data_IF_888576317456
#
_entry.id   IF_888576317456
#
_cell.length_a   1.000
_cell.length_b   1.000
_cell.length_c   1.000
_cell.angle_alpha   90.00
_cell.angle_beta   90.00
_cell.angle_gamma   90.00
#
_symmetry.space_group_name_H-M   'P 1'
#
loop_
_entity.id
_entity.type
_entity.pdbx_description
1 polymer ?
#
# COMPACT_ATOMS: atom_id res chain seq x y z
N UNK A 1 35.47 -15.61 0.84
CA UNK A 1 35.15 -14.35 -0.22
C UNK A 1 34.28 -14.96 -1.06
N UNK A 2 33.78 -17.05 -1.12
CA UNK A 2 33.55 -17.56 -2.09
C UNK A 2 31.54 -17.65 -1.78
N UNK A 3 31.09 -17.13 -0.57
CA UNK A 3 29.60 -17.33 -0.10
C UNK A 3 28.38 -16.49 -0.36
N UNK A 4 28.75 -15.43 -0.69
CA UNK A 4 28.24 -14.41 -1.59
C UNK A 4 27.88 -14.34 -3.17
N UNK A 5 28.31 -15.37 -4.07
CA UNK A 5 28.24 -15.73 -5.31
C UNK A 5 27.15 -16.97 -5.43
N UNK A 6 26.99 -17.45 -4.70
CA UNK A 6 26.34 -18.32 -4.83
C UNK A 6 24.27 -18.26 -4.77
N UNK A 7 24.23 -17.09 -4.32
CA UNK A 7 23.26 -16.41 -3.78
C UNK A 7 22.28 -15.61 -5.13
N UNK A 8 23.19 -15.29 -6.13
CA UNK A 8 22.58 -14.79 -7.03
C UNK A 8 22.07 -15.51 -8.51
N UNK A 9 22.34 -16.49 -8.41
CA UNK A 9 22.15 -17.04 -9.67
C UNK A 9 21.07 -18.18 -9.80
N UNK A 10 20.46 -18.55 -8.51
CA UNK A 10 19.35 -19.15 -8.33
C UNK A 10 17.39 -18.07 -8.72
N UNK A 11 17.44 -16.93 -8.90
CA UNK A 11 16.53 -16.59 -8.63
C UNK A 11 15.66 -16.02 -10.36
N UNK A 12 16.20 -16.73 -11.47
CA UNK A 12 16.23 -16.24 -12.07
C UNK A 12 14.88 -17.63 -12.77
N UNK A 13 13.92 -17.79 -12.14
CA UNK A 13 12.61 -18.52 -12.59
C UNK A 13 11.67 -17.55 -11.81
N UNK A 14 11.51 -16.63 -11.95
CA UNK A 14 10.53 -15.62 -12.03
C UNK A 14 9.56 -15.65 -13.13
N UNK A 15 8.36 -15.31 -13.00
CA UNK A 15 7.07 -15.24 -13.90
C UNK A 15 7.84 -13.68 -14.46
N UNK A 16 7.55 -13.55 -15.57
CA UNK A 16 8.06 -12.34 -16.24
C UNK A 16 7.34 -10.99 -15.50
N UNK A 17 7.78 -10.02 -15.16
CA UNK A 17 7.46 -9.24 -14.16
C UNK A 17 6.35 -8.14 -15.01
N UNK A 18 5.20 -8.15 -14.15
CA UNK A 18 3.78 -7.09 -14.88
C UNK A 18 4.21 -5.99 -15.10
N UNK A 19 3.85 -5.36 -16.17
CA UNK A 19 3.85 -3.82 -16.37
C UNK A 19 3.33 -2.81 -14.99
N UNK A 20 2.43 -3.34 -14.55
CA UNK A 20 1.99 -2.65 -13.25
C UNK A 20 2.86 -2.67 -11.62
N UNK A 21 3.90 -4.28 -12.10
CA UNK A 21 4.94 -4.52 -11.20
C UNK A 21 5.86 -3.46 -11.20
N UNK A 22 6.23 -3.34 -12.33
CA UNK A 22 7.36 -2.13 -12.93
C UNK A 22 7.31 -0.51 -12.49
N UNK A 23 6.02 -0.49 -13.09
CA UNK A 23 5.48 0.94 -12.59
C UNK A 23 5.18 1.33 -10.50
N UNK A 24 5.00 0.01 -10.29
CA UNK A 24 4.95 0.23 -8.76
C UNK A 24 6.84 0.32 -8.42
N UNK A 25 7.50 -0.57 -8.98
CA UNK A 25 9.10 -0.21 -8.53
C UNK A 25 9.78 1.34 -8.96
N UNK A 26 9.09 1.55 -10.01
CA UNK A 26 9.74 3.44 -10.71
C UNK A 26 8.46 4.38 -9.38
N UNK A 27 7.52 4.05 -9.14
CA UNK A 27 7.39 4.52 -7.98
C UNK A 27 8.11 4.54 -6.97
N UNK A 28 8.39 3.66 -6.34
CA UNK A 28 9.15 3.31 -5.01
C UNK A 28 10.73 4.15 -4.69
N UNK A 29 11.31 3.86 -6.43
CA UNK A 29 12.22 5.10 -6.26
C UNK A 29 12.14 6.85 -6.50
N UNK A 30 11.03 7.25 -6.41
CA UNK A 30 10.62 8.21 -6.37
C UNK A 30 11.01 9.23 -4.64
N UNK A 31 11.95 9.78 -4.93
CA UNK A 31 12.34 10.42 -3.77
C UNK A 31 11.09 11.26 -3.12
N UNK A 32 11.05 10.82 -1.40
CA UNK A 32 9.82 12.00 -0.65
C UNK A 32 10.53 12.08 0.38
N UNK A 33 11.36 13.55 0.79
CA UNK A 33 11.51 14.14 1.87
C UNK A 33 10.59 14.78 3.09
N UNK A 34 9.75 15.21 2.58
CA UNK A 34 8.72 15.82 3.63
C UNK A 34 8.21 14.66 4.19
N UNK A 35 8.32 15.29 5.92
CA UNK A 35 7.95 14.40 6.36
C UNK A 35 6.45 13.35 6.97
N UNK A 36 5.68 15.18 6.13
CA UNK A 36 3.91 15.32 5.85
C UNK A 36 3.39 13.62 4.57
N UNK A 37 4.43 14.01 3.79
CA UNK A 37 4.95 13.39 2.06
C UNK A 37 4.47 11.80 2.70
N UNK A 38 5.39 11.53 3.95
CA UNK A 38 6.04 10.42 4.26
C UNK A 38 4.63 9.59 4.66
N UNK A 39 4.13 10.27 5.71
CA UNK A 39 2.87 10.22 6.24
C UNK A 39 1.86 9.82 5.42
N UNK A 40 1.43 10.73 4.28
CA UNK A 40 0.53 10.42 3.72
C UNK A 40 0.48 9.42 2.40
N UNK A 41 1.90 9.00 2.41
CA UNK A 41 2.02 7.37 1.70
C UNK A 41 2.08 6.03 2.10
N UNK A 42 2.44 6.39 3.71
CA UNK A 42 2.42 5.49 4.59
C UNK A 42 0.63 5.20 5.32
N UNK A 43 0.09 6.25 4.78
CA UNK A 43 -1.19 5.70 5.24
C UNK A 43 -2.28 5.41 4.46
N UNK A 44 -1.78 6.18 2.81
CA UNK A 44 -2.32 5.69 1.66
C UNK A 44 -2.19 3.50 1.72
N UNK A 45 -0.76 3.55 1.65
CA UNK A 45 -0.36 1.90 1.81
C UNK A 45 -1.51 0.69 3.13
N UNK A 46 -1.38 2.09 4.14
CA UNK A 46 -1.98 1.17 5.61
C UNK A 46 -3.62 1.35 5.16
N UNK A 47 -4.05 2.18 4.58
CA UNK A 47 -5.72 2.22 4.32
C UNK A 47 -6.52 1.50 3.48
N UNK A 48 -5.86 1.69 2.29
CA UNK A 48 -5.81 1.02 1.08
C UNK A 48 -5.28 -0.90 1.64
N UNK A 49 -4.37 -1.27 2.15
CA UNK A 49 -4.47 -2.70 2.41
C UNK A 49 -5.11 -3.36 3.35
N UNK A 50 -4.83 -4.98 3.20
CA UNK A 50 -5.82 -5.83 3.23
C UNK A 50 -6.57 -6.14 4.48
N UNK A 51 -5.45 -5.40 5.95
CA UNK A 51 -5.74 -5.81 7.25
C UNK A 51 -5.77 -3.88 7.36
N UNK A 52 -6.43 -3.23 7.93
CA UNK A 52 -6.30 -2.16 8.87
C UNK A 52 -7.46 -2.03 10.33
N UNK A 53 -7.23 -2.85 10.90
CA UNK A 53 -8.36 -2.91 12.04
C UNK A 53 -7.39 -3.22 13.67
N UNK A 54 -8.17 -2.97 14.45
CA UNK A 54 -7.53 -3.56 16.13
C UNK A 54 -7.19 -5.64 15.58
N UNK A 55 -8.04 -5.99 14.96
CA UNK A 55 -7.40 -7.17 14.82
C UNK A 55 -6.49 -7.71 13.80
N UNK A 56 -6.17 -6.89 12.83
CA UNK A 56 -5.05 -7.05 12.28
C UNK A 56 -4.57 -5.90 11.12
N UNK A 57 -3.26 -5.80 11.17
CA UNK A 57 -2.92 -4.53 10.08
C UNK A 57 -1.61 -5.25 9.50
N UNK A 58 -1.94 -4.90 7.92
CA UNK A 58 -1.37 -5.99 6.97
C UNK A 58 -0.96 -5.13 5.77
N UNK A 59 -0.34 -5.92 5.08
CA UNK A 59 -0.39 -5.61 3.70
C UNK A 59 -0.01 -7.10 2.74
N UNK A 60 -0.37 -7.60 2.12
CA UNK A 60 -0.50 -9.07 0.73
C UNK A 60 -0.06 -8.58 -0.44
N UNK A 61 1.37 -8.49 -0.95
CA UNK A 61 1.60 -8.65 -2.31
C UNK A 61 2.63 -9.70 -2.56
N UNK A 62 2.43 -9.22 -4.08
CA UNK A 62 3.37 -10.11 -4.97
C UNK A 62 5.00 -9.19 -5.58
N UNK A 63 4.57 -8.08 -5.05
CA UNK A 63 5.97 -6.96 -5.62
C UNK A 63 6.95 -7.04 -4.24
N UNK A 64 7.88 -7.69 -3.95
CA UNK A 64 8.99 -7.22 -2.82
C UNK A 64 9.48 -6.13 -2.34
N UNK A 65 9.45 -5.12 -3.19
CA UNK A 65 9.99 -4.24 -3.16
C UNK A 65 8.45 -3.26 -1.99
N UNK A 66 7.60 -3.51 -2.66
CA UNK A 66 6.13 -2.66 -1.77
C UNK A 66 5.94 -3.22 -0.18
N UNK A 67 6.37 -4.68 -0.15
CA UNK A 67 6.12 -5.30 1.27
C UNK A 67 7.66 -4.46 2.12
N UNK A 68 8.37 -4.31 1.36
CA UNK A 68 9.80 -3.89 1.66
C UNK A 68 9.60 -2.41 2.33
N UNK A 69 8.77 -1.44 1.84
CA UNK A 69 8.55 -0.23 1.81
C UNK A 69 7.00 0.06 3.04
N UNK A 70 6.13 -0.91 2.80
CA UNK A 70 4.90 -1.22 3.96
C UNK A 70 5.93 -1.39 5.11
N UNK A 71 6.45 -2.44 5.42
CA UNK A 71 7.80 -2.63 6.63
C UNK A 71 7.93 -1.43 7.04
N UNK A 72 9.18 -0.70 5.94
CA UNK A 72 10.09 0.39 6.75
C UNK A 72 9.00 1.50 7.15
N UNK A 73 7.93 1.86 6.32
CA UNK A 73 6.86 2.50 6.54
C UNK A 73 6.05 2.48 8.37
N UNK A 74 5.69 1.19 8.62
CA UNK A 74 4.89 0.58 9.41
C UNK A 74 6.02 0.55 10.81
N UNK A 75 6.73 0.12 10.78
CA UNK A 75 7.98 0.34 12.09
C UNK A 75 8.07 0.96 12.26
N UNK A 76 8.17 2.40 12.00
CA UNK A 76 8.04 3.91 12.40
C UNK A 76 6.96 3.81 13.90
N UNK A 77 6.33 3.68 13.62
CA UNK A 77 4.39 3.37 14.59
C UNK A 77 4.80 1.88 15.85
N UNK A 78 5.88 1.10 15.34
CA UNK A 78 5.62 -0.29 16.42
C UNK A 78 7.09 -0.23 17.09
N UNK A 79 6.92 -0.28 18.63
CA UNK A 79 8.20 -1.24 19.12
C UNK A 79 8.85 -2.59 18.11
N UNK A 80 8.09 -3.14 18.30
CA UNK A 80 8.63 -4.82 17.36
C UNK A 80 8.72 -5.01 15.83
N UNK A 81 8.92 -5.51 15.40
CA UNK A 81 9.50 -5.45 14.34
C UNK A 81 8.15 -6.21 13.28
N UNK A 82 7.95 -5.78 11.87
CA UNK A 82 6.83 -6.47 11.58
C UNK A 82 6.96 -8.22 11.27
N UNK A 83 5.91 -8.68 10.97
CA UNK A 83 6.33 -10.14 10.73
C UNK A 83 6.17 -10.40 8.57
N UNK A 84 7.21 -10.96 8.76
CA UNK A 84 6.94 -11.32 6.88
C UNK A 84 7.02 -12.71 6.67
N UNK A 85 5.84 -13.15 6.00
CA UNK A 85 5.98 -14.31 5.47
C UNK A 85 5.76 -14.47 3.68
N UNK A 86 6.19 -16.18 3.37
CA UNK A 86 6.00 -15.88 1.77
C UNK A 86 5.59 -17.01 1.79
N UNK A 87 3.74 -17.31 0.94
CA UNK A 87 3.48 -18.37 0.84
C UNK A 87 3.80 -19.15 -0.91
N UNK A 88 4.15 -20.16 -0.81
CA UNK A 88 4.39 -20.63 -2.07
C UNK A 88 3.54 -20.44 -3.14
N UNK A 89 3.09 -19.47 -3.26
CA UNK A 89 2.56 -19.06 -4.50
C UNK A 89 2.99 -17.63 -4.44
N UNK A 90 4.48 -17.67 -3.83
CA UNK A 90 5.12 -15.72 -4.06
C UNK A 90 4.49 -14.86 -3.85
N UNK A 91 3.53 -15.23 -2.72
CA UNK A 91 2.26 -13.91 -2.14
C UNK A 91 2.90 -13.32 -0.50
N UNK A 92 4.06 -12.40 -0.86
CA UNK A 92 4.38 -11.82 0.42
C UNK A 92 3.47 -11.18 1.25
N UNK A 93 3.27 -11.76 2.71
CA UNK A 93 2.20 -11.01 4.23
C UNK A 93 3.21 -10.19 4.89
N UNK A 94 3.17 -9.25 5.12
CA UNK A 94 3.61 -8.05 5.87
C UNK A 94 2.71 -7.49 6.80
N UNK A 95 3.00 -8.14 8.49
CA UNK A 95 1.79 -7.72 9.24
C UNK A 95 2.72 -7.37 10.28
N UNK A 96 1.68 -6.44 11.40
CA UNK A 96 2.26 -6.04 12.51
C UNK A 96 1.46 -7.37 13.73
N UNK A 97 2.54 -7.40 14.18
CA UNK A 97 2.22 -9.09 15.13
C UNK A 97 1.57 -9.00 16.62
N UNK A 98 1.54 -7.63 17.23
CA UNK A 98 0.86 -7.43 18.73
C UNK A 98 -0.24 -6.34 18.76
N UNK A 99 -0.96 -6.35 19.55
CA UNK A 99 -2.29 -5.86 19.50
C UNK A 99 -1.68 -4.21 19.88
N UNK A 100 -1.02 -3.99 21.05
CA UNK A 100 -0.08 -2.71 21.38
C UNK A 100 -0.17 -2.00 19.80
N UNK A 101 1.17 -2.72 19.00
CA UNK A 101 1.80 -2.24 17.82
C UNK A 101 0.76 -1.41 16.79
N UNK A 102 -0.32 -2.57 16.72
CA UNK A 102 -1.56 -2.65 15.88
C UNK A 102 -2.14 -1.43 16.38
N UNK A 103 -2.66 -1.07 17.85
CA UNK A 103 -3.07 -0.04 18.46
C UNK A 103 -2.51 1.32 17.95
N UNK A 104 -0.85 1.19 18.39
CA UNK A 104 -0.29 2.29 17.87
C UNK A 104 -0.20 3.14 16.29
N UNK A 105 -0.29 2.00 15.63
CA UNK A 105 -0.72 2.22 14.22
C UNK A 105 -1.59 2.88 13.75
N UNK A 106 -2.87 2.66 14.24
CA UNK A 106 -4.25 3.33 13.85
C UNK A 106 -4.39 4.34 14.79
N UNK A 107 -3.67 4.51 16.07
CA UNK A 107 -3.94 5.61 16.76
C UNK A 107 -3.24 6.61 15.99
N UNK A 108 -2.01 6.36 15.25
CA UNK A 108 -1.31 7.37 14.48
C UNK A 108 -1.81 8.02 13.27
N UNK A 109 -3.09 7.69 13.36
CA UNK A 109 -3.67 8.18 11.70
C UNK A 109 -5.01 8.27 11.99
N UNK A 110 -5.75 8.34 13.72
CA UNK A 110 -6.16 8.94 14.13
C UNK A 110 -7.75 8.09 13.96
N UNK A 111 -7.72 6.58 14.02
CA UNK A 111 -8.16 5.62 14.50
C UNK A 111 -8.05 4.49 15.57
N UNK A 112 -9.17 4.44 16.27
CA UNK A 112 -9.17 3.71 18.08
C UNK A 112 -9.54 2.20 17.76
N UNK A 113 -9.35 1.76 16.59
CA UNK A 113 -9.50 0.52 16.54
C UNK A 113 -11.34 -0.13 16.99
N UNK A 114 -12.12 0.80 16.92
CA UNK A 114 -13.35 0.28 17.10
C UNK A 114 -14.60 0.74 15.70
N UNK A 115 -14.07 1.53 14.65
CA UNK A 115 -14.61 1.66 13.44
C UNK A 115 -15.13 -0.05 13.24
N UNK A 116 -16.43 0.56 12.67
CA UNK A 116 -17.46 -0.09 12.21
C UNK A 116 -17.05 -0.24 10.13
N UNK A 117 -16.54 0.83 9.77
CA UNK A 117 -16.48 0.49 8.58
C UNK A 117 -15.22 1.95 8.59
N UNK A 118 -14.49 1.33 7.46
CA UNK A 118 -13.38 1.92 6.77
C UNK A 118 -13.51 2.70 6.04
N UNK A 119 -13.06 4.63 6.42
CA UNK A 119 -13.37 5.49 5.63
C UNK A 119 -11.90 6.15 5.82
N UNK A 120 -11.78 7.17 4.44
CA UNK A 120 -10.68 8.48 4.64
C UNK A 120 -10.99 9.08 6.32
N UNK A 121 -9.53 9.56 6.67
CA UNK A 121 -9.24 10.63 7.95
C UNK A 121 -8.61 11.71 6.76
N UNK A 122 -9.24 12.31 6.70
CA UNK A 122 -8.97 13.80 5.74
C UNK A 122 -7.40 14.49 6.26
N UNK A 123 -7.60 14.47 7.30
CA UNK A 123 -6.70 15.29 8.30
C UNK A 123 -5.55 14.47 7.83
N UNK A 124 -4.97 13.20 7.92
CA UNK A 124 -3.37 13.06 7.45
C UNK A 124 -3.50 12.99 5.73
N UNK A 125 -4.05 13.98 4.69
CA UNK A 125 -3.44 14.87 3.72
C UNK A 125 -3.98 16.27 3.63
N UNK A 126 -3.44 17.02 4.48
CA UNK A 126 -3.50 18.21 5.12
C UNK A 126 -3.01 19.42 3.55
N UNK A 127 -1.79 18.94 3.44
CA UNK A 127 -1.51 19.56 2.37
C UNK A 127 -1.46 19.19 1.41
N UNK A 128 -1.09 19.94 0.04
CA UNK A 128 -0.96 19.89 -1.66
C UNK A 128 -0.19 19.16 -1.75
N UNK A 129 0.95 18.99 -1.22
CA UNK A 129 2.55 18.12 -1.13
C UNK A 129 1.98 16.95 -1.14
N UNK A 130 1.09 16.51 -0.21
CA UNK A 130 0.29 15.27 0.59
C UNK A 130 -0.31 14.32 -0.33
N UNK A 131 -0.74 15.22 -1.45
CA UNK A 131 -1.91 14.27 -2.89
C UNK A 131 -1.28 13.36 -3.28
N UNK A 132 -0.36 13.47 -4.05
CA UNK A 132 0.45 12.48 -4.60
C UNK A 132 1.24 11.68 -3.74
N UNK A 133 1.46 11.52 -2.71
CA UNK A 133 2.01 10.51 -1.91
C UNK A 133 1.43 10.03 -1.32
N UNK A 134 0.18 10.27 -1.16
CA UNK A 134 -1.32 9.42 -1.22
C UNK A 134 -1.17 8.99 -1.74
N UNK A 135 -1.79 8.69 -2.65
CA UNK A 135 -2.00 8.28 -4.22
C UNK A 135 -1.59 7.52 -4.20
N UNK A 136 0.08 7.49 -4.53
CA UNK A 136 1.37 6.62 -4.36
C UNK A 136 1.21 5.45 -3.69
N UNK A 137 1.04 6.12 -2.43
CA UNK A 137 0.73 4.81 -1.21
C UNK A 137 -0.35 3.58 -1.61
N UNK A 138 -1.79 4.40 -2.29
CA UNK A 138 -2.79 3.82 -2.35
C UNK A 138 -2.21 2.69 -3.56
N UNK A 139 -1.78 3.39 -4.46
CA UNK A 139 -2.08 3.01 -6.18
C UNK A 139 -0.38 1.73 -5.26
N UNK A 140 0.47 1.72 -4.85
CA UNK A 140 1.26 0.63 -4.08
C UNK A 140 0.25 -0.12 -3.43
N UNK A 141 -0.79 0.11 -2.62
CA UNK A 141 -1.51 -1.41 -1.94
C UNK A 141 -2.39 -1.74 -2.90
N UNK A 142 -3.34 -1.20 -3.63
CA UNK A 142 -4.37 -1.63 -4.52
C UNK A 142 -4.64 -1.27 -6.00
N UNK A 143 -3.28 -0.34 -6.54
CA UNK A 143 -3.37 0.15 -7.83
C UNK A 143 -2.74 -1.40 -9.30
N UNK A 144 -3.82 -1.20 -9.56
CA UNK A 144 -3.14 -1.78 -11.08
C UNK A 144 -3.37 -1.14 -12.18
N UNK A 145 -2.59 -1.07 -13.25
CA UNK A 145 -2.30 -0.21 -14.64
C UNK A 145 -1.70 -1.11 -15.87
N UNK A 146 -2.69 -1.23 -17.04
CA UNK A 146 -1.86 -2.11 -18.00
C UNK A 146 -0.70 -1.29 -18.71
N UNK A 147 -0.33 -1.91 -19.40
CA UNK A 147 0.84 -1.67 -20.55
C UNK A 147 0.57 -0.60 -21.75
N UNK A 148 0.88 0.06 -21.97
CA UNK A 148 0.57 1.69 -22.52
C UNK A 148 0.29 1.16 -24.32
N UNK A 149 1.18 -0.17 -24.66
CA UNK A 149 0.63 -0.91 -25.67
C UNK A 149 -0.85 -1.75 -25.68
N UNK A 150 -1.54 -1.70 -24.52
CA UNK A 150 -2.81 -1.92 -24.71
C UNK A 150 -3.57 -1.05 -23.86
N UNK A 151 -4.46 -0.71 -23.85
CA UNK A 151 -5.41 0.18 -23.68
C UNK A 151 -4.96 0.71 -22.44
N UNK A 152 -4.83 2.08 -22.27
CA UNK A 152 -5.07 2.90 -21.17
C UNK A 152 -5.95 2.38 -19.57
N UNK A 153 -5.70 1.52 -18.61
CA UNK A 153 -6.70 1.46 -17.95
C UNK A 153 -5.95 1.72 -16.46
N UNK A 154 -5.97 2.18 -15.89
CA UNK A 154 -5.76 2.55 -14.08
C UNK A 154 -6.92 2.16 -13.50
N UNK A 155 -6.48 0.93 -12.60
CA UNK A 155 -7.81 0.58 -11.59
C UNK A 155 -7.02 0.37 -10.22
N UNK A 156 -8.10 0.68 -9.05
CA UNK A 156 -8.11 0.68 -7.83
C UNK A 156 -9.08 -0.29 -7.52
N UNK A 157 -8.64 -1.60 -7.01
CA UNK A 157 -9.49 -2.48 -6.33
C UNK A 157 -9.68 -2.49 -4.79
N UNK A 158 -10.44 -1.56 -4.10
CA UNK A 158 -10.86 -1.61 -3.16
C UNK A 158 -12.45 -2.37 -2.64
N UNK A 159 -12.11 -3.53 -1.56
CA UNK A 159 -13.68 -3.97 -0.94
C UNK A 159 -14.21 -3.46 -0.38
N UNK A 160 -13.88 -2.28 0.02
CA UNK A 160 -15.18 -1.67 1.21
C UNK A 160 -15.65 -0.33 0.43
N UNK A 161 -17.00 -0.61 0.23
CA UNK A 161 -17.58 0.30 -0.46
C UNK A 161 -17.46 2.17 -0.13
N UNK A 162 -17.30 2.34 1.82
CA UNK A 162 -17.73 3.38 2.01
C UNK A 162 -16.30 4.26 1.34
N UNK A 163 -15.44 3.76 1.51
CA UNK A 163 -13.66 4.00 0.98
C UNK A 163 -13.55 3.64 -0.47
N UNK A 164 -14.34 3.12 -1.08
CA UNK A 164 -14.51 3.27 -2.78
C UNK A 164 -14.79 5.07 -2.88
N UNK A 165 -15.98 4.86 -2.49
CA UNK A 165 -16.83 6.39 -2.64
C UNK A 165 -15.35 7.45 -2.13
N UNK A 166 -14.51 7.40 -0.84
CA UNK A 166 -13.85 8.33 -0.01
C UNK A 166 -12.89 8.66 -0.85
N UNK A 167 -12.64 7.29 -2.03
CA UNK A 167 -11.29 7.62 -2.93
C UNK A 167 -11.85 8.66 -4.12
N UNK A 168 -12.87 8.39 -4.31
CA UNK A 168 -13.88 8.64 -5.84
C UNK A 168 -14.10 9.99 -5.52
N UNK A 169 -14.32 10.24 -4.08
CA UNK A 169 -14.63 11.86 -4.10
C UNK A 169 -13.29 12.50 -4.07
N UNK A 170 -11.98 12.12 -3.12
CA UNK A 170 -10.94 12.64 -3.40
C UNK A 170 -10.20 12.51 -4.93
N UNK A 171 -10.61 12.11 -5.36
CA UNK A 171 -9.83 11.88 -6.92
C UNK A 171 -10.34 13.04 -7.55
N UNK A 172 -12.30 13.18 -7.59
CA UNK A 172 -12.93 14.11 -8.11
C UNK A 172 -12.26 15.91 -7.51
N UNK A 173 -12.01 16.00 -6.20
CA UNK A 173 -11.57 17.21 -5.43
C UNK A 173 -10.15 17.41 -6.50
N UNK A 174 -9.62 16.69 -6.76
CA UNK A 174 -7.95 17.20 -6.94
C UNK A 174 -8.13 17.05 -8.83
N UNK A 175 -8.89 17.10 -9.50
CA UNK A 175 -9.25 17.15 -10.86
C UNK A 175 -9.36 15.63 -11.43
N UNK A 176 -9.26 14.57 -10.90
CA UNK A 176 -9.32 13.56 -11.35
C UNK A 176 -10.45 12.51 -11.69
N UNK A 177 -10.71 12.69 -12.95
CA UNK A 177 -11.90 11.34 -13.33
C UNK A 177 -11.54 10.59 -12.84
N UNK A 178 -12.23 9.44 -12.12
CA UNK A 178 -12.45 8.44 -11.64
C UNK A 178 -14.05 7.65 -12.16
N UNK A 179 -14.04 6.54 -12.46
CA UNK A 179 -15.77 6.06 -12.43
C UNK A 179 -15.61 4.52 -11.50
N UNK A 180 -16.69 4.65 -10.87
CA UNK A 180 -16.47 3.31 -9.78
C UNK A 180 -17.61 2.65 -10.45
N UNK A 181 -17.15 0.89 -10.67
CA UNK A 181 -17.57 -0.29 -11.14
C UNK A 181 -17.76 -1.16 -10.35
N UNK A 182 -18.43 -1.74 -9.79
CA UNK A 182 -18.50 -3.19 -9.11
C UNK A 182 -18.86 -3.86 -10.11
N UNK A 183 -18.43 -5.47 -9.08
CA UNK A 183 -18.11 -6.26 -9.92
C UNK A 183 -18.69 -7.04 -9.13
N UNK A 184 -19.87 -7.91 -9.05
CA UNK A 184 -20.37 -8.60 -8.91
C UNK A 184 -19.22 -10.24 -8.69
N UNK A 185 -18.95 -10.65 -7.71
CA UNK A 185 -17.90 -11.57 -7.38
C UNK A 185 -19.29 -13.09 -7.52
#
# INVERSE_FOLDING_TARGET
MELIQAYSTEILKGSAMTFSSKVKDELLNVETIKPCCILAECYGLLLFGRGFSAGEVYISTENRNVALRYKELVERFTENPCNVSESASGKIKVSVGNKQDRLAVLNAFGYNGKERTRRLNWANISEDCCIGSFLRGVFLACGTVNSPEKNYHLEFVVPHMYLSRDLQKFLSDNDMAAKEVTRNG
#
